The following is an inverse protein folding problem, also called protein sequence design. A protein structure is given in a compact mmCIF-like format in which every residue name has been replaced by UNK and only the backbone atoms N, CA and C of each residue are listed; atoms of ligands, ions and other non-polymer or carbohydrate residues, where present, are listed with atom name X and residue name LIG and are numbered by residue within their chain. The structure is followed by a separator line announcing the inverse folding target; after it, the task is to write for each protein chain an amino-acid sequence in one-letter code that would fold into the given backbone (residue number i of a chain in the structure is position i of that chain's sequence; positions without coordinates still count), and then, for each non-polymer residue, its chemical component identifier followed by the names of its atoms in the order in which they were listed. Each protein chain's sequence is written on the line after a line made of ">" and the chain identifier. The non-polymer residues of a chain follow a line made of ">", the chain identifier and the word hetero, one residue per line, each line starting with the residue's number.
data_IF_856354212212
#
_entry.id   IF_856354212212
#
_cell.length_a   1.000
_cell.length_b   1.000
_cell.length_c   1.000
_cell.angle_alpha   90.00
_cell.angle_beta   90.00
_cell.angle_gamma   90.00
#
_symmetry.space_group_name_H-M   'P 1'
#
loop_
_entity.id
_entity.type
_entity.pdbx_description
1 polymer ?
#
# COMPACT_ATOMS: atom_id res chain seq x y z
N UNK A 1 19.46 18.43 -1.61
CA UNK A 1 18.16 17.69 -2.06
C UNK A 1 18.38 16.44 -2.94
N UNK A 2 19.66 16.42 -3.47
CA UNK A 2 19.73 14.89 -4.11
C UNK A 2 20.18 13.52 -3.39
N UNK A 3 19.13 13.11 -2.58
CA UNK A 3 19.70 12.09 -1.89
C UNK A 3 17.94 11.44 -1.19
N UNK A 4 17.18 11.73 -1.87
CA UNK A 4 15.61 11.46 -1.08
C UNK A 4 15.56 9.94 -1.89
N UNK A 5 15.74 9.86 -3.35
CA UNK A 5 15.60 8.30 -3.62
C UNK A 5 16.45 8.33 -4.83
N UNK A 6 16.59 7.52 -5.63
CA UNK A 6 17.44 7.23 -7.01
C UNK A 6 15.85 7.01 -8.15
N UNK A 7 16.34 8.36 -8.99
CA UNK A 7 15.09 8.38 -9.63
C UNK A 7 15.23 7.46 -11.42
N UNK A 8 16.58 7.07 -11.30
CA UNK A 8 16.73 6.21 -12.61
C UNK A 8 15.75 5.00 -12.14
N UNK A 9 15.95 4.64 -10.65
CA UNK A 9 15.42 3.29 -10.53
C UNK A 9 14.16 3.03 -10.25
N UNK A 10 13.85 4.23 -9.32
CA UNK A 10 12.08 4.41 -8.61
C UNK A 10 11.57 5.27 -9.33
N UNK A 11 10.19 5.23 -9.59
CA UNK A 11 8.90 5.74 -9.90
C UNK A 11 8.37 5.76 -8.82
N UNK A 12 7.51 6.90 -8.74
CA UNK A 12 6.45 7.27 -8.12
C UNK A 12 5.28 7.74 -8.64
N UNK A 13 4.16 6.95 -8.71
CA UNK A 13 2.51 7.25 -9.40
C UNK A 13 1.72 7.07 -8.59
N UNK A 14 0.88 8.12 -8.81
CA UNK A 14 -0.85 8.14 -8.12
C UNK A 14 -1.75 7.88 -9.16
N UNK A 15 -2.50 6.84 -8.27
CA UNK A 15 -3.67 6.10 -8.56
C UNK A 15 -5.02 7.07 -8.49
N UNK A 16 -5.94 7.46 -9.49
CA UNK A 16 -6.88 7.51 -8.85
C UNK A 16 -8.03 7.33 -9.91
N UNK A 17 -9.32 7.14 -9.67
CA UNK A 17 -10.48 7.28 -10.20
C UNK A 17 -10.44 8.02 -11.28
N UNK A 18 -11.69 7.66 -11.76
CA UNK A 18 -12.49 9.06 -12.97
C UNK A 18 -13.17 10.06 -12.01
N UNK A 19 -12.59 10.72 -12.75
CA UNK A 19 -12.93 12.27 -12.40
C UNK A 19 -14.91 12.59 -12.75
N UNK A 20 -15.60 13.24 -11.50
CA UNK A 20 -17.12 12.80 -11.32
C UNK A 20 -17.48 14.23 -11.75
N UNK A 21 -16.49 15.35 -12.08
CA UNK A 21 -16.76 16.56 -12.96
C UNK A 21 -16.17 17.01 -13.74
N UNK A 22 -16.62 18.18 -14.43
CA UNK A 22 -15.36 19.05 -15.52
C UNK A 22 -14.64 19.53 -14.71
N UNK A 23 -15.04 20.26 -13.72
CA UNK A 23 -13.71 20.91 -12.93
C UNK A 23 -12.35 20.21 -12.65
N UNK A 24 -12.68 18.97 -12.21
CA UNK A 24 -12.35 18.01 -11.78
C UNK A 24 -11.07 17.13 -12.81
N UNK A 25 -11.91 16.99 -14.10
CA UNK A 25 -11.37 16.83 -15.05
C UNK A 25 -10.25 17.50 -15.59
N UNK A 26 -10.96 19.18 -15.53
CA UNK A 26 -9.50 20.23 -15.44
C UNK A 26 -8.27 20.02 -14.81
N UNK A 27 -9.04 20.19 -13.81
CA UNK A 27 -7.62 20.24 -12.76
C UNK A 27 -6.81 19.00 -12.81
N UNK A 28 -7.11 17.83 -12.92
CA UNK A 28 -6.35 16.66 -13.38
C UNK A 28 -5.42 17.01 -14.86
N UNK A 29 -6.14 17.59 -15.69
CA UNK A 29 -5.33 17.66 -16.93
C UNK A 29 -4.17 18.70 -16.71
N UNK A 30 -4.28 19.82 -15.72
CA UNK A 30 -3.23 20.78 -15.30
C UNK A 30 -2.40 20.01 -14.56
N UNK A 31 -2.79 19.24 -13.99
CA UNK A 31 -1.18 18.70 -12.74
C UNK A 31 -0.57 17.22 -13.53
N UNK A 32 -1.40 16.57 -14.81
CA UNK A 32 -0.59 16.11 -15.47
C UNK A 32 0.03 16.76 -16.17
N UNK A 33 0.14 17.68 -16.52
CA UNK A 33 0.90 18.77 -17.61
C UNK A 33 1.53 19.33 -17.23
N UNK A 34 2.25 18.97 -15.78
CA UNK A 34 3.41 19.62 -15.31
C UNK A 34 3.89 18.21 -14.40
N UNK A 35 3.65 17.29 -13.59
CA UNK A 35 4.07 16.00 -13.75
C UNK A 35 3.98 14.70 -13.84
N UNK A 36 3.20 14.48 -14.77
CA UNK A 36 2.92 12.98 -15.80
C UNK A 36 3.16 11.91 -15.06
N UNK A 37 2.76 11.95 -13.70
CA UNK A 37 2.76 10.74 -12.56
C UNK A 37 1.31 10.27 -12.39
N UNK A 38 0.21 10.40 -12.79
CA UNK A 38 -0.94 9.59 -12.66
C UNK A 38 -1.67 8.83 -13.38
N UNK A 39 -1.77 7.73 -12.63
CA UNK A 39 -2.75 7.33 -13.08
C UNK A 39 -3.91 6.74 -13.36
N UNK A 40 -5.21 7.35 -14.34
CA UNK A 40 -6.43 7.20 -14.14
C UNK A 40 -7.30 5.76 -14.21
N UNK A 41 -7.67 5.42 -13.10
CA UNK A 41 -8.14 3.91 -13.55
C UNK A 41 -10.03 4.50 -13.62
N UNK A 42 -10.71 3.69 -14.41
CA UNK A 42 -12.34 4.04 -14.59
C UNK A 42 -12.97 3.35 -14.05
N UNK A 43 -12.65 3.86 -12.25
CA UNK A 43 -13.60 3.17 -10.97
C UNK A 43 -13.63 4.82 -10.55
N UNK A 44 -14.77 4.67 -10.23
CA UNK A 44 -15.60 5.85 -8.76
C UNK A 44 -14.76 6.02 -8.06
N UNK A 45 -14.43 7.13 -7.23
CA UNK A 45 -13.57 7.39 -6.73
C UNK A 45 -14.43 7.11 -4.95
N UNK A 46 -13.85 6.46 -4.14
CA UNK A 46 -14.40 6.11 -2.94
C UNK A 46 -13.56 5.44 -1.69
N UNK A 47 -13.84 4.95 -0.71
CA UNK A 47 -13.02 4.14 0.16
C UNK A 47 -13.06 2.43 0.25
N UNK A 48 -14.61 2.26 -0.93
CA UNK A 48 -14.77 0.83 -0.88
C UNK A 48 -14.45 0.76 -2.45
N UNK A 49 -13.66 1.76 -2.95
CA UNK A 49 -13.02 0.95 -4.26
C UNK A 49 -11.53 1.32 -4.42
N UNK A 50 -11.16 1.46 -3.16
CA UNK A 50 -9.59 0.78 -2.67
C UNK A 50 -8.85 -0.51 -3.68
N UNK A 51 -9.45 -1.32 -3.02
CA UNK A 51 -9.13 -2.70 -3.63
C UNK A 51 -8.97 -2.51 -5.08
N UNK A 52 -10.30 -1.93 -6.05
CA UNK A 52 -9.82 -2.05 -7.34
C UNK A 52 -9.01 -1.07 -8.06
N UNK A 53 -8.49 0.32 -7.23
CA UNK A 53 -7.41 1.02 -6.96
C UNK A 53 -6.22 0.15 -6.73
N UNK A 54 -6.06 -1.26 -6.18
CA UNK A 54 -4.89 -1.49 -5.80
C UNK A 54 -4.98 -2.44 -6.87
N UNK A 55 -5.88 -3.52 -7.30
CA UNK A 55 -5.95 -3.96 -8.70
C UNK A 55 -5.31 -3.43 -9.72
N UNK A 56 -5.60 -2.17 -10.07
CA UNK A 56 -5.45 -1.38 -11.30
C UNK A 56 -4.12 -1.37 -11.27
N UNK A 57 -3.56 -0.74 -10.04
CA UNK A 57 -2.14 -0.64 -9.59
C UNK A 57 -0.97 -2.02 -9.92
N UNK A 58 -1.72 -2.84 -9.59
CA UNK A 58 -0.67 -4.49 -9.80
C UNK A 58 -0.82 -4.66 -11.48
N UNK A 59 -2.38 -3.95 -12.03
CA UNK A 59 -2.35 -4.71 -13.73
C UNK A 59 -1.32 -3.60 -14.14
N UNK A 60 -0.86 -2.69 -13.77
CA UNK A 60 -0.48 -1.17 -14.61
C UNK A 60 1.09 -1.46 -14.33
N UNK A 61 1.40 -2.08 -13.09
CA UNK A 61 3.00 -2.44 -12.55
C UNK A 61 3.09 -3.64 -13.86
N UNK A 62 2.35 -4.73 -13.79
CA UNK A 62 2.57 -5.58 -14.26
C UNK A 62 2.64 -5.33 -16.25
N UNK A 63 1.87 -4.76 -16.48
CA UNK A 63 2.06 -3.92 -18.05
C UNK A 63 3.09 -3.15 -18.27
N UNK A 64 3.27 -2.41 -17.40
CA UNK A 64 4.05 -1.10 -17.78
C UNK A 64 5.83 -1.53 -17.31
N UNK A 65 6.03 -2.43 -16.29
CA UNK A 65 6.92 -2.65 -15.90
C UNK A 65 7.40 -3.94 -15.35
N UNK A 66 7.44 -5.22 -16.10
CA UNK A 66 6.96 -6.55 -15.34
C UNK A 66 8.20 -6.38 -14.80
N UNK A 67 9.30 -6.03 -15.55
CA UNK A 67 10.67 -6.15 -14.49
C UNK A 67 11.21 -6.17 -13.32
N UNK A 68 10.13 -4.80 -12.24
CA UNK A 68 11.07 -4.06 -11.26
C UNK A 68 10.36 -4.96 -10.18
N UNK A 69 11.91 -5.05 -9.50
CA UNK A 69 12.02 -5.79 -7.74
C UNK A 69 10.67 -5.70 -7.62
N UNK A 70 9.84 -4.82 -7.26
CA UNK A 70 9.45 -3.82 -5.89
C UNK A 70 8.37 -3.32 -6.38
N UNK A 71 6.99 -3.48 -5.97
CA UNK A 71 5.99 -2.70 -5.75
C UNK A 71 5.85 -2.11 -4.29
N UNK A 72 5.92 -0.88 -4.12
CA UNK A 72 5.46 -0.12 -3.30
C UNK A 72 3.98 0.21 -2.70
N UNK A 73 2.88 -0.29 -2.20
CA UNK A 73 1.36 0.74 -2.13
C UNK A 73 1.89 1.64 -1.04
N UNK A 74 1.52 3.10 -0.85
CA UNK A 74 1.15 3.87 0.17
C UNK A 74 -0.01 4.23 -0.22
N UNK A 75 -1.16 4.92 0.86
CA UNK A 75 -2.25 6.10 1.00
C UNK A 75 -1.45 7.19 0.74
N UNK A 76 -2.30 8.20 0.33
CA UNK A 76 -1.95 9.49 0.39
C UNK A 76 -1.52 10.33 1.51
N UNK A 77 -2.21 9.62 3.18
CA UNK A 77 -2.40 10.01 4.41
C UNK A 77 -0.86 9.69 4.43
N UNK A 78 0.18 9.01 3.76
CA UNK A 78 1.62 8.38 4.43
C UNK A 78 2.93 9.36 3.89
N UNK A 79 3.49 9.27 4.59
CA UNK A 79 4.80 10.20 4.46
C UNK A 79 5.85 9.08 4.42
N UNK A 80 6.82 8.78 2.97
CA UNK A 80 8.03 7.39 3.03
C UNK A 80 9.19 8.04 3.09
N UNK A 81 9.95 7.34 3.25
CA UNK A 81 11.36 7.57 3.12
C UNK A 81 11.85 6.60 2.16
N UNK A 82 11.36 7.23 0.63
CA UNK A 82 11.76 6.29 -0.28
C UNK A 82 12.79 5.62 -0.58
N UNK A 83 14.42 6.03 0.03
CA UNK A 83 15.26 5.45 -0.48
C UNK A 83 15.42 4.27 0.49
N UNK A 84 14.77 4.39 1.72
CA UNK A 84 15.06 2.79 3.01
C UNK A 84 13.89 2.37 1.98
N UNK A 85 12.99 2.28 1.37
CA UNK A 85 12.21 0.73 0.32
C UNK A 85 13.09 0.27 -0.50
N UNK A 86 13.65 1.98 -1.30
CA UNK A 86 14.80 1.23 -2.14
C UNK A 86 15.43 -0.26 -1.49
N UNK A 87 16.67 0.22 -0.52
CA UNK A 87 17.53 -0.23 0.26
C UNK A 87 16.66 -1.80 0.83
N UNK A 88 15.33 -2.15 1.63
CA UNK A 88 14.49 -2.96 1.57
C UNK A 88 14.54 -4.04 0.50
N UNK A 89 13.96 -3.28 -0.91
CA UNK A 89 14.09 -4.02 -2.29
C UNK A 89 15.37 -4.71 -2.32
N UNK A 90 16.38 -3.88 -2.41
CA UNK A 90 17.77 -4.87 -2.50
C UNK A 90 17.97 -5.73 -1.60
N UNK A 91 18.07 -5.55 -0.65
CA UNK A 91 18.10 -7.03 0.64
C UNK A 91 17.39 -7.84 0.89
N UNK A 92 16.04 -7.78 -0.08
CA UNK A 92 15.54 -8.99 0.37
C UNK A 92 15.81 -9.96 -0.61
N UNK A 93 15.80 -10.69 -0.40
CA UNK A 93 16.57 -12.00 -1.39
C UNK A 93 15.20 -12.71 -2.09
N UNK A 94 14.15 -12.96 -1.20
CA UNK A 94 13.12 -13.58 -1.69
C UNK A 94 11.70 -13.16 -1.61
N UNK A 95 11.00 -13.27 -2.77
CA UNK A 95 9.62 -13.17 -2.64
C UNK A 95 8.61 -12.92 -1.71
N UNK A 96 8.19 -11.89 -1.18
CA UNK A 96 7.41 -11.95 -0.26
C UNK A 96 6.48 -10.59 -0.03
N UNK A 97 5.55 -10.03 0.58
CA UNK A 97 4.97 -8.98 1.31
C UNK A 97 5.28 -8.35 2.33
N UNK A 98 6.02 -7.67 2.42
CA UNK A 98 6.41 -7.04 3.75
C UNK A 98 5.62 -5.35 4.03
N UNK A 99 5.34 -5.51 5.38
CA UNK A 99 4.51 -4.48 6.23
C UNK A 99 4.54 -4.29 7.58
N UNK A 100 3.58 -3.84 8.00
CA UNK A 100 2.74 -4.26 9.51
C UNK A 100 1.85 -5.12 9.53
N UNK A 101 2.45 -6.76 9.31
CA UNK A 101 1.42 -8.08 9.52
C UNK A 101 1.11 -8.72 10.91
N UNK A 102 1.52 -7.97 12.15
CA UNK A 102 1.43 -8.23 13.27
C UNK A 102 0.25 -7.97 14.22
N UNK A 103 -0.98 -7.61 13.12
CA UNK A 103 -2.06 -6.75 13.82
C UNK A 103 -2.88 -7.84 13.92
N UNK A 104 -4.12 -7.39 14.62
CA UNK A 104 -5.77 -7.93 15.04
C UNK A 104 -6.25 -8.76 13.76
N UNK A 105 -6.64 -9.67 14.00
CA UNK A 105 -7.37 -10.61 12.62
C UNK A 105 -8.88 -10.76 13.01
N UNK A 106 -9.03 -9.95 13.91
CA UNK A 106 -10.71 -10.13 14.05
C UNK A 106 -11.42 -9.16 12.65
N UNK A 107 -12.62 -9.58 12.49
CA UNK A 107 -13.00 -9.66 11.25
C UNK A 107 -14.22 -8.64 12.15
N UNK A 108 -14.28 -7.01 11.76
CA UNK A 108 -15.21 -6.14 12.67
C UNK A 108 -16.56 -6.74 12.35
N UNK A 109 -17.21 -6.44 13.42
CA UNK A 109 -18.89 -6.96 12.69
C UNK A 109 -19.92 -5.66 13.26
N UNK A 110 -19.22 -4.78 13.73
CA UNK A 110 -19.65 -3.08 14.73
C UNK A 110 -19.62 -2.38 13.20
N UNK A 111 -20.85 -1.64 13.58
CA UNK A 111 -20.92 -0.24 12.27
C UNK A 111 -20.00 0.89 12.27
N UNK A 112 -18.95 0.22 11.84
CA UNK A 112 -17.34 1.40 11.56
C UNK A 112 -17.44 1.27 9.73
N UNK A 113 -16.15 1.82 9.48
CA UNK A 113 -16.08 1.76 8.08
C UNK A 113 -15.33 0.90 7.93
N UNK A 114 -15.06 -0.01 8.54
CA UNK A 114 -14.32 -1.41 8.55
C UNK A 114 -15.62 -2.58 8.33
N UNK A 115 -16.62 -2.02 9.09
CA UNK A 115 -17.79 -3.28 8.85
C UNK A 115 -17.59 -4.30 7.91
N UNK A 116 -17.21 -5.80 8.37
CA UNK A 116 -17.55 -6.96 7.37
C UNK A 116 -18.63 -7.81 7.83
N UNK A 117 -19.98 -7.88 6.84
CA UNK A 117 -21.35 -8.48 7.13
C UNK A 117 -20.80 -10.21 7.41
N UNK A 118 -21.73 -11.24 8.00
CA UNK A 118 -21.06 -12.40 7.75
C UNK A 118 -21.47 -13.09 6.74
N UNK A 119 -22.02 -12.53 5.93
CA UNK A 119 -22.75 -12.93 4.74
C UNK A 119 -22.04 -12.82 3.68
N UNK A 120 -20.99 -11.83 4.00
CA UNK A 120 -19.65 -11.45 2.93
C UNK A 120 -18.53 -12.55 3.44
N UNK A 121 -18.08 -12.29 5.01
CA UNK A 121 -16.94 -13.02 5.15
C UNK A 121 -17.63 -13.55 6.38
N UNK A 122 -17.67 -15.12 6.74
CA UNK A 122 -18.56 -15.91 7.59
C UNK A 122 -17.61 -16.30 8.79
N UNK A 123 -16.56 -16.43 8.32
CA UNK A 123 -15.28 -16.90 9.62
C UNK A 123 -14.88 -15.45 10.56
N UNK A 124 -14.62 -15.70 11.74
CA UNK A 124 -14.40 -14.89 12.95
C UNK A 124 -13.19 -13.66 12.38
N UNK A 125 -12.11 -14.75 12.02
CA UNK A 125 -10.77 -14.28 11.59
C UNK A 125 -10.63 -14.19 9.69
N UNK A 126 -9.74 -13.06 9.84
CA UNK A 126 -9.09 -13.33 8.52
C UNK A 126 -7.68 -14.06 8.53
N UNK A 127 -7.33 -14.51 6.91
CA UNK A 127 -6.21 -15.05 7.09
C UNK A 127 -5.13 -13.95 7.61
N UNK A 128 -3.50 -14.08 7.86
CA UNK A 128 -2.41 -12.99 8.36
C UNK A 128 -2.19 -12.11 7.51
N UNK A 129 -2.82 -11.01 7.35
CA UNK A 129 -2.63 -9.91 5.87
C UNK A 129 -1.64 -8.55 7.06
N UNK A 130 -1.06 -7.67 6.04
CA UNK A 130 -0.59 -6.90 6.44
C UNK A 130 -1.15 -5.21 6.55
N UNK A 131 -1.19 -4.69 7.77
CA UNK A 131 -1.92 -3.50 7.92
C UNK A 131 -1.36 -2.31 7.96
N UNK A 132 -1.63 -1.77 7.40
CA UNK A 132 -1.12 0.09 7.33
C UNK A 132 -1.27 0.85 6.12
N UNK A 133 -1.62 1.79 6.24
CA UNK A 133 -1.92 2.72 4.54
C UNK A 133 -0.76 2.21 3.93
N UNK A 134 0.70 1.56 4.20
CA UNK A 134 1.86 1.18 3.83
C UNK A 134 2.17 -0.32 3.61
N UNK A 135 2.45 -0.83 2.08
CA UNK A 135 3.14 -1.88 2.34
C UNK A 135 4.09 -2.52 1.35
N UNK A 136 5.36 -3.39 1.02
CA UNK A 136 5.48 -3.61 0.10
C UNK A 136 5.79 -4.92 -0.53
N UNK A 137 5.68 -4.84 -1.71
CA UNK A 137 5.25 -6.27 -2.39
C UNK A 137 7.03 -6.36 -3.17
N UNK A 138 7.69 -7.56 -2.86
CA UNK A 138 9.05 -7.68 -3.03
C UNK A 138 8.67 -9.21 -3.56
N UNK A 139 9.56 -9.02 -5.24
CA UNK A 139 9.58 -9.70 -6.29
C UNK A 139 8.65 -9.42 -7.27
N UNK A 140 9.68 -9.29 -8.27
CA UNK A 140 8.78 -8.52 -9.51
C UNK A 140 7.82 -9.29 -10.31
N UNK A 141 7.36 -10.98 -9.73
CA UNK A 141 6.39 -11.88 -9.70
C UNK A 141 5.18 -11.41 -8.79
N UNK A 142 5.30 -11.19 -7.91
CA UNK A 142 4.56 -11.50 -6.58
C UNK A 142 3.02 -10.94 -7.01
N UNK A 143 3.18 -8.84 -7.83
CA UNK A 143 1.87 -8.63 -8.71
C UNK A 143 1.06 -9.03 -9.41
N UNK A 144 2.19 -10.04 -10.69
CA UNK A 144 1.42 -10.94 -11.13
C UNK A 144 0.81 -12.22 -10.57
N UNK A 145 1.43 -12.81 -9.40
CA UNK A 145 1.13 -13.92 -8.29
C UNK A 145 -0.42 -13.58 -7.80
N UNK A 146 -0.63 -12.32 -7.48
CA UNK A 146 -1.31 -11.69 -6.69
C UNK A 146 -2.62 -11.62 -7.59
N UNK A 147 -2.37 -11.34 -8.91
CA UNK A 147 -3.33 -11.16 -10.11
C UNK A 147 -4.46 -12.02 -10.55
N UNK A 148 -3.34 -13.36 -10.83
CA UNK A 148 -3.72 -14.84 -9.88
C UNK A 148 -4.55 -15.85 -9.43
N UNK A 149 -4.30 -15.03 -8.54
CA UNK A 149 -5.38 -15.39 -7.18
C UNK A 149 -6.50 -14.64 -7.19
N UNK A 150 -6.48 -13.27 -7.22
CA UNK A 150 -7.67 -12.73 -8.00
C UNK A 150 -8.70 -13.50 -8.79
N UNK A 151 -8.08 -14.07 -9.92
CA UNK A 151 -9.08 -14.54 -10.79
C UNK A 151 -9.64 -15.89 -10.74
N UNK A 152 -9.06 -16.58 -9.36
CA UNK A 152 -9.23 -18.15 -8.86
C UNK A 152 -10.38 -17.80 -7.88
N UNK A 153 -10.58 -16.23 -7.62
CA UNK A 153 -11.36 -15.83 -6.18
C UNK A 153 -12.84 -15.50 -6.68
N UNK A 154 -13.17 -15.15 -5.82
CA UNK A 154 -15.18 -14.36 -6.21
C UNK A 154 -14.70 -13.20 -6.37
N UNK A 155 -13.47 -12.22 -6.44
CA UNK A 155 -13.46 -10.95 -6.85
C UNK A 155 -14.02 -9.87 -7.30
N UNK A 156 -13.59 -10.74 -9.16
CA UNK A 156 -14.42 -10.32 -9.78
C UNK A 156 -15.91 -10.28 -10.10
N UNK A 157 -16.31 -11.38 -9.59
CA UNK A 157 -17.70 -11.80 -9.41
C UNK A 157 -18.57 -11.09 -9.11
N UNK A 158 -18.14 -10.06 -7.88
CA UNK A 158 -19.39 -9.88 -7.18
C UNK A 158 -18.78 -8.27 -6.35
N UNK A 159 -19.51 -7.14 -6.73
CA UNK A 159 -19.05 -5.97 -6.17
C UNK A 159 -18.75 -5.83 -4.80
N UNK A 160 -19.68 -6.59 -3.60
CA UNK A 160 -19.96 -6.43 -2.38
C UNK A 160 -18.44 -7.21 -1.99
N UNK A 161 -18.12 -8.09 -2.81
CA UNK A 161 -16.27 -8.96 -2.45
C UNK A 161 -15.29 -7.75 -2.43
N UNK A 162 -15.55 -6.99 -3.82
CA UNK A 162 -14.52 -6.23 -3.65
C UNK A 162 -14.58 -5.27 -2.83
N UNK A 163 -15.57 -4.50 -2.29
CA UNK A 163 -15.74 -3.93 -0.84
C UNK A 163 -15.53 -4.30 0.87
N UNK A 164 -14.47 -5.51 0.56
CA UNK A 164 -13.92 -5.93 1.37
C UNK A 164 -12.59 -5.30 1.17
N UNK A 165 -11.82 -5.02 2.76
CA UNK A 165 -10.91 -4.14 3.47
C UNK A 165 -9.83 -4.53 2.19
N UNK A 166 -9.17 -3.61 1.57
CA UNK A 166 -7.81 -3.82 0.54
C UNK A 166 -6.76 -4.65 1.31
N UNK A 167 -6.30 -3.65 2.13
CA UNK A 167 -5.21 -5.06 2.51
C UNK A 167 -5.47 -6.16 3.26
N UNK A 168 -6.25 -6.69 3.67
CA UNK A 168 -6.96 -8.20 4.14
C UNK A 168 -7.15 -8.50 2.54
N UNK A 169 -8.03 -8.41 1.36
CA UNK A 169 -7.63 -9.18 0.29
C UNK A 169 -6.88 -8.86 -0.17
N UNK A 170 -5.45 -8.20 -0.20
CA UNK A 170 -4.40 -8.27 -1.35
C UNK A 170 -2.86 -8.97 -0.79
N UNK A 171 -3.36 -8.43 0.77
CA UNK A 171 -2.00 -8.75 1.97
C UNK A 171 -2.84 -10.40 2.37
N UNK A 172 -4.00 -10.43 2.66
CA UNK A 172 -4.11 -11.28 3.29
C UNK A 172 -4.71 -12.73 2.34
N UNK A 173 -5.93 -12.34 2.23
CA UNK A 173 -6.64 -13.33 1.38
C UNK A 173 -6.61 -14.47 -0.38
N UNK A 174 -5.72 -12.89 -0.70
CA UNK A 174 -5.10 -13.46 -2.36
C UNK A 174 -3.53 -13.78 -2.13
N UNK A 175 -3.06 -13.37 -1.20
CA UNK A 175 -1.56 -13.71 -0.80
C UNK A 175 -1.51 -14.93 -0.35
N UNK A 176 -2.77 -15.61 0.62
CA UNK A 176 -2.74 -17.05 0.72
C UNK A 176 -3.07 -17.87 0.12
N UNK A 177 -3.70 -17.55 -1.08
CA UNK A 177 -4.40 -18.63 -2.10
C UNK A 177 -2.89 -19.17 -3.29
N UNK A 178 -2.22 -17.34 -3.34
CA UNK A 178 -0.78 -17.36 -3.84
C UNK A 178 0.14 -18.14 -3.00
N UNK A 179 0.11 -18.47 -2.17
CA UNK A 179 1.08 -19.34 -0.94
C UNK A 179 2.14 -18.19 -0.72
N UNK A 180 2.52 -16.82 -0.85
CA UNK A 180 3.36 -15.94 -0.52
C UNK A 180 3.83 -15.21 0.86
N UNK A 181 4.27 -15.75 1.67
CA UNK A 181 4.83 -15.22 2.80
C UNK A 181 4.67 -13.95 2.92
N UNK A 182 3.73 -13.07 4.15
CA UNK A 182 3.80 -12.03 4.77
C UNK A 182 5.23 -12.10 6.01
N UNK A 183 5.74 -10.72 5.88
CA UNK A 183 6.58 -10.92 7.21
C UNK A 183 6.52 -9.11 7.72
N UNK A 184 6.12 -9.39 9.19
CA UNK A 184 6.20 -8.29 9.89
C UNK A 184 7.41 -7.56 10.23
N UNK A 185 7.64 -6.32 9.91
CA UNK A 185 9.09 -5.14 10.19
C UNK A 185 8.46 -3.96 10.48
N UNK A 186 9.16 -3.49 11.36
CA UNK A 186 9.06 -2.71 12.15
C UNK A 186 9.40 -1.44 11.24
N UNK A 187 9.03 0.28 11.57
CA UNK A 187 9.44 1.19 11.02
C UNK A 187 8.48 1.66 9.73
N UNK A 188 7.77 1.01 10.14
CA UNK A 188 5.74 1.11 9.08
C UNK A 188 4.96 1.56 10.20
N UNK A 189 4.33 2.92 10.31
CA UNK A 189 3.66 3.19 12.03
C UNK A 189 2.74 3.31 11.14
N UNK A 190 1.33 3.01 11.82
CA UNK A 190 0.28 3.67 11.90
C UNK A 190 -0.13 4.88 12.69
N UNK A 191 0.70 4.93 14.11
CA UNK A 191 0.75 6.63 14.29
C UNK A 191 2.01 7.31 14.71
N UNK A 192 2.02 8.55 14.75
CA UNK A 192 2.81 9.78 14.97
C UNK A 192 3.57 9.16 16.36
N UNK A 193 4.52 7.98 16.26
CA UNK A 193 5.31 7.57 17.28
C UNK A 193 6.13 6.61 17.22
N UNK A 194 7.66 7.25 17.38
CA UNK A 194 8.31 6.74 17.72
C UNK A 194 7.81 5.10 18.62
N UNK A 195 8.40 3.40 17.40
CA UNK A 195 8.22 2.41 18.22
C UNK A 195 9.00 2.27 19.53
N UNK A 196 10.40 2.72 19.17
CA UNK A 196 11.21 2.89 19.94
C UNK A 196 12.56 4.24 20.12
N UNK A 197 12.82 4.56 20.83
CA UNK A 197 13.98 5.65 20.76
C UNK A 197 15.59 5.30 20.81
N UNK A 198 15.55 3.98 20.24
CA UNK A 198 16.83 3.10 20.07
C UNK A 198 16.58 1.95 18.92
N UNK A 199 17.60 2.34 17.78
CA UNK A 199 17.61 1.27 16.15
C UNK A 199 18.70 1.33 15.88
N UNK A 200 19.83 0.05 16.69
CA UNK A 200 20.71 0.02 16.46
C UNK A 200 20.35 -1.53 15.03
N UNK A 201 20.47 -0.91 13.72
CA UNK A 201 20.32 -1.86 12.35
C UNK A 201 18.76 -1.40 12.46
N UNK A 202 17.90 -0.94 12.45
CA UNK A 202 16.25 -0.96 11.94
C UNK A 202 15.90 0.56 11.56
N UNK A 203 15.27 0.30 10.43
CA UNK A 203 14.82 1.35 9.57
C UNK A 203 13.36 2.34 9.69
N UNK A 204 13.38 3.60 9.26
CA UNK A 204 12.12 3.89 9.42
C UNK A 204 11.45 4.05 8.14
N UNK A 205 10.17 3.94 7.39
CA UNK A 205 9.93 3.33 6.43
C UNK A 205 8.68 4.74 6.02
N UNK A 206 7.79 4.09 6.94
CA UNK A 206 6.76 5.49 6.69
C UNK A 206 6.02 5.49 8.03
N UNK A 207 5.11 7.08 7.49
CA UNK A 207 4.52 7.48 9.09
C UNK A 207 3.06 8.03 8.39
N UNK A 208 1.96 7.87 9.01
CA UNK A 208 0.62 7.95 8.69
C UNK A 208 0.08 9.35 9.66
N UNK A 209 -0.21 10.23 8.35
CA UNK A 209 -0.53 11.40 8.77
C UNK A 209 -2.06 11.89 9.47
N UNK A 210 -2.05 11.47 10.58
CA UNK A 210 -3.14 10.84 11.54
C UNK A 210 -4.10 12.48 12.06
N UNK A 211 -3.16 13.66 12.16
CA UNK A 211 -3.51 14.80 13.19
C UNK A 211 -3.34 16.06 12.24
N UNK A 212 -1.86 16.55 11.83
CA UNK A 212 -1.47 17.53 10.72
C UNK A 212 -1.57 17.22 8.99
N UNK A 213 -2.67 17.67 8.37
CA UNK A 213 -2.21 17.66 7.27
C UNK A 213 -1.07 18.95 6.28
N UNK A 214 0.02 18.34 7.24
CA UNK A 214 1.16 18.49 6.41
C UNK A 214 2.14 17.58 6.33
N UNK A 215 2.48 17.34 4.85
CA UNK A 215 3.56 16.18 5.18
C UNK A 215 4.68 16.60 4.75
N UNK A 216 5.17 17.91 5.39
CA UNK A 216 6.95 18.42 5.72
C UNK A 216 6.89 17.98 7.22
N UNK A 217 5.98 18.44 7.72
CA UNK A 217 6.42 17.98 9.00
C UNK A 217 6.61 16.67 9.57
N UNK A 218 5.45 15.74 8.71
CA UNK A 218 6.28 14.33 8.71
C UNK A 218 6.89 14.10 8.43
N UNK A 219 7.55 14.57 7.05
CA UNK A 219 9.09 13.76 6.86
C UNK A 219 10.02 14.17 7.14
N UNK A 220 9.94 15.49 8.05
CA UNK A 220 11.22 15.81 9.39
C UNK A 220 11.02 15.02 10.28
N UNK A 221 10.06 14.79 10.53
CA UNK A 221 10.10 13.40 12.10
C UNK A 221 10.41 12.22 11.75
N UNK A 222 9.88 11.89 10.19
CA UNK A 222 10.08 10.64 9.86
C UNK A 222 11.61 10.62 9.66
N UNK A 223 12.31 11.35 8.98
CA UNK A 223 14.11 11.75 8.93
C UNK A 223 14.72 11.44 10.63
N UNK A 224 13.98 12.19 11.46
CA UNK A 224 14.47 11.94 13.10
C UNK A 224 14.38 11.36 13.37
N UNK A 225 13.74 10.32 12.87
CA UNK A 225 13.72 8.73 13.59
C UNK A 225 14.63 8.10 12.70
N UNK A 226 15.40 8.22 11.79
CA UNK A 226 16.73 7.15 11.27
C UNK A 226 17.47 7.44 12.02
N UNK A 227 18.01 8.17 12.46
CA UNK A 227 19.61 8.64 13.11
C UNK A 227 20.18 8.56 14.60
N UNK A 228 19.20 7.79 15.04
CA UNK A 228 19.59 7.52 16.92
C UNK A 228 20.16 5.99 17.24
N UNK A 229 21.49 5.52 16.99
CA UNK A 229 22.51 4.58 17.08
C UNK A 229 22.59 4.62 18.62
N UNK A 230 22.52 3.74 19.39
CA UNK A 230 22.96 3.23 20.73
C UNK A 230 24.59 2.84 20.04
#
# INVERSE_FOLDING_TARGET
>A
MNDLYNEDTTQVMFFIGKPSSLEEEEMLAIEEGHYHDIVVAEIEEGYYSLSLKTYAMMLFKNTRYPKTKCLVKADSDNVLHVRNYERLCDETIAPRIVGKCDVSREVKRDRTKWMVPKSLYPYPLFPQYCSTGTYALIGHDVPAKLLKAVDKSWFQHSANYRKLPEDVLFTGIFAEIAKIRRTHIGGMSFIDAPAYVCRNGLRAYSLHMNRVRDPRIYFKRLGALEGHGC
#
